data_IF_180313314479
#
_entry.id   IF_180313314479
#
_cell.length_a   1.000
_cell.length_b   1.000
_cell.length_c   1.000
_cell.angle_alpha   90.00
_cell.angle_beta   90.00
_cell.angle_gamma   90.00
#
_symmetry.space_group_name_H-M   'P 1'
#
loop_
_entity.id
_entity.type
_entity.pdbx_description
1 polymer ?
#
# COMPACT_ATOMS: atom_id res chain seq x y z
N UNK A 1 30.34 -11.97 0.46
CA UNK A 1 29.28 -11.59 0.09
C UNK A 1 29.29 -10.72 -0.38
N UNK A 2 28.67 -9.86 -0.90
CA UNK A 2 28.42 -8.41 -1.13
C UNK A 2 26.93 -7.83 -0.66
N UNK A 3 27.37 -6.32 0.18
CA UNK A 3 26.40 -5.99 0.72
C UNK A 3 25.87 -5.34 -0.09
N UNK A 4 24.85 -5.39 -0.89
CA UNK A 4 23.63 -4.52 -1.28
C UNK A 4 22.47 -3.87 -0.97
N UNK A 5 22.35 -3.98 0.37
CA UNK A 5 20.95 -3.73 1.50
C UNK A 5 21.25 -1.88 0.65
N UNK A 6 22.43 -0.81 0.56
CA UNK A 6 21.88 0.26 0.37
C UNK A 6 21.44 0.61 -1.29
N UNK A 7 22.01 -0.25 -1.64
CA UNK A 7 21.42 -0.26 -3.34
C UNK A 7 19.49 -0.77 -3.25
N UNK A 8 18.96 -1.17 -2.20
CA UNK A 8 17.89 -1.13 -2.34
C UNK A 8 17.04 0.17 -1.03
N UNK A 9 17.60 -0.03 0.30
CA UNK A 9 17.08 1.45 1.24
C UNK A 9 17.36 2.58 0.96
N UNK A 10 18.83 3.02 0.13
CA UNK A 10 19.04 4.44 0.37
C UNK A 10 17.88 5.49 -0.65
N UNK A 11 17.11 6.16 0.12
CA UNK A 11 16.23 7.07 -0.47
C UNK A 11 16.82 8.32 -1.83
N UNK A 12 18.10 8.32 -1.99
CA UNK A 12 18.62 9.05 -2.77
C UNK A 12 19.36 8.58 -3.81
N UNK A 13 19.93 7.28 -4.01
CA UNK A 13 19.84 6.71 -5.10
C UNK A 13 19.81 5.09 -5.33
N UNK A 14 19.47 4.69 -4.45
CA UNK A 14 18.61 3.12 -4.15
C UNK A 14 17.56 3.06 -4.91
N UNK A 15 17.05 1.84 -4.61
CA UNK A 15 15.87 1.43 -5.48
C UNK A 15 14.11 2.07 -4.42
N UNK A 16 14.17 2.09 -3.29
CA UNK A 16 13.10 2.63 -2.49
C UNK A 16 13.35 4.28 -3.68
N UNK A 17 14.31 4.82 -3.46
CA UNK A 17 14.18 6.16 -3.91
C UNK A 17 13.52 6.38 -5.16
N UNK A 18 13.62 5.32 -6.47
CA UNK A 18 13.22 5.28 -7.52
C UNK A 18 11.67 4.89 -7.42
N UNK A 19 11.09 4.15 -6.65
CA UNK A 19 10.02 3.94 -6.37
C UNK A 19 9.08 5.10 -5.64
N UNK A 20 9.39 6.42 -5.52
CA UNK A 20 9.10 7.50 -4.93
C UNK A 20 8.29 8.04 -5.74
N UNK A 21 7.01 8.68 -5.80
CA UNK A 21 6.37 9.43 -6.84
C UNK A 21 7.10 11.24 -7.03
N UNK A 22 7.41 11.90 -7.99
CA UNK A 22 7.83 12.48 -8.08
C UNK A 22 7.25 14.00 -7.73
N UNK A 23 7.83 14.93 -7.29
CA UNK A 23 7.43 16.20 -6.62
C UNK A 23 6.27 16.61 -7.63
N UNK A 24 6.61 16.78 -8.81
CA UNK A 24 5.71 17.04 -9.73
C UNK A 24 3.94 16.26 -9.61
N UNK A 25 4.19 14.81 -9.54
CA UNK A 25 3.36 13.97 -9.51
C UNK A 25 2.34 14.13 -7.77
N UNK A 26 3.21 14.38 -6.88
CA UNK A 26 2.61 14.98 -5.57
C UNK A 26 1.72 16.13 -5.61
N UNK A 27 2.45 17.29 -6.19
CA UNK A 27 1.81 18.32 -6.54
C UNK A 27 0.61 18.02 -7.34
N UNK A 28 0.54 17.78 -8.24
CA UNK A 28 -0.94 17.25 -9.35
C UNK A 28 -1.69 16.75 -8.21
N UNK A 29 -1.55 15.67 -8.05
CA UNK A 29 -2.37 14.79 -6.74
C UNK A 29 -3.17 15.85 -5.38
N UNK A 30 -2.11 16.84 -4.92
CA UNK A 30 -2.14 17.42 -3.82
C UNK A 30 -3.10 18.57 -4.44
N UNK A 31 -3.28 19.13 -5.28
CA UNK A 31 -3.65 20.36 -5.77
C UNK A 31 -5.10 19.91 -6.03
N UNK A 32 -4.90 18.89 -6.87
CA UNK A 32 -6.43 17.92 -6.87
C UNK A 32 -7.47 17.84 -5.99
N UNK A 33 -6.57 16.94 -5.05
CA UNK A 33 -7.32 16.52 -3.86
C UNK A 33 -8.12 17.94 -2.86
N UNK A 34 -7.68 19.07 -2.87
CA UNK A 34 -7.71 20.03 -2.23
C UNK A 34 -8.80 20.61 -2.93
N UNK A 35 -8.86 20.79 -4.55
CA UNK A 35 -10.15 21.38 -5.08
C UNK A 35 -11.32 20.39 -5.22
N UNK A 36 -11.02 19.00 -4.89
CA UNK A 36 -11.94 17.84 -4.85
C UNK A 36 -12.97 17.93 -3.42
N UNK A 37 -11.97 17.89 -2.82
CA UNK A 37 -12.53 18.41 -1.56
C UNK A 37 -13.01 19.64 -0.75
N UNK A 38 -12.92 20.41 -1.69
CA UNK A 38 -14.05 22.02 -1.94
C UNK A 38 -15.22 21.95 -2.82
N UNK A 39 -14.85 21.40 -3.33
CA UNK A 39 -16.02 21.44 -4.27
C UNK A 39 -17.27 20.31 -3.78
N UNK A 40 -16.88 18.92 -3.29
CA UNK A 40 -17.43 17.83 -3.26
C UNK A 40 -18.22 18.48 -1.45
N UNK A 41 -17.52 19.07 -0.70
CA UNK A 41 -18.28 19.91 0.70
C UNK A 41 -19.03 21.02 0.00
N UNK A 42 -19.08 21.76 -0.68
CA UNK A 42 -19.74 22.79 -1.46
C UNK A 42 -21.04 22.22 -1.99
N UNK A 43 -20.63 21.53 -2.74
CA UNK A 43 -22.19 20.54 -3.12
C UNK A 43 -22.84 19.74 -1.92
N UNK A 44 -22.40 18.89 -1.52
CA UNK A 44 -22.95 17.93 -0.49
C UNK A 44 -23.31 18.82 0.52
N UNK A 45 -23.49 20.18 1.13
CA UNK A 45 -23.68 21.06 1.63
C UNK A 45 -24.77 22.07 1.56
N UNK A 46 -25.04 22.02 0.23
CA UNK A 46 -25.99 22.59 -0.42
C UNK A 46 -27.22 21.26 -0.60
N UNK A 47 -26.93 20.32 -1.26
CA UNK A 47 -27.71 19.44 -1.14
C UNK A 47 -28.12 18.53 0.05
N UNK A 48 -27.81 18.55 1.34
CA UNK A 48 -27.69 17.53 2.38
C UNK A 48 -27.76 18.63 3.67
N UNK A 49 -27.31 19.81 3.75
CA UNK A 49 -26.81 20.78 4.74
C UNK A 49 -25.83 20.03 5.51
N UNK A 50 -24.94 18.98 5.21
CA UNK A 50 -24.03 18.32 5.92
C UNK A 50 -22.59 18.89 5.32
N UNK A 51 -21.64 18.38 6.07
CA UNK A 51 -20.02 18.80 5.52
C UNK A 51 -19.51 17.43 5.96
N UNK A 52 -19.31 16.97 4.69
CA UNK A 52 -18.42 15.92 4.41
C UNK A 52 -17.10 15.50 5.06
N UNK A 53 -16.88 14.35 5.61
CA UNK A 53 -15.71 14.25 6.21
C UNK A 53 -14.70 13.16 5.12
N UNK A 54 -13.19 13.16 5.33
CA UNK A 54 -11.96 12.90 4.29
C UNK A 54 -11.15 11.83 4.79
N UNK A 55 -10.83 10.29 4.17
CA UNK A 55 -9.79 10.02 4.85
C UNK A 55 -9.09 9.38 3.52
N UNK A 56 -7.30 9.53 3.64
CA UNK A 56 -6.81 8.68 2.67
C UNK A 56 -6.75 7.75 2.89
N UNK A 57 -6.79 6.58 1.99
CA UNK A 57 -6.99 5.44 2.06
C UNK A 57 -6.00 4.27 1.03
N UNK A 58 -6.09 3.00 1.26
CA UNK A 58 -4.94 2.22 0.49
C UNK A 58 -3.76 2.39 0.31
N UNK A 59 -2.93 2.36 -0.60
CA UNK A 59 -1.87 2.41 -0.84
C UNK A 59 -1.65 3.66 -0.36
N UNK A 60 -1.73 4.98 -0.13
CA UNK A 60 -1.32 6.57 0.25
C UNK A 60 -1.62 6.40 1.69
N UNK A 61 -2.60 5.76 2.65
CA UNK A 61 -2.81 5.53 3.73
C UNK A 61 -2.06 4.81 4.34
N UNK A 62 -1.37 4.27 4.15
CA UNK A 62 -0.04 3.40 4.38
C UNK A 62 1.01 3.42 4.15
N UNK A 63 1.54 4.52 3.00
CA UNK A 63 2.31 5.22 2.55
C UNK A 63 3.41 4.03 2.23
N UNK A 64 2.43 3.29 1.04
CA UNK A 64 3.05 2.15 0.44
C UNK A 64 3.05 2.17 -1.14
N UNK A 65 2.86 3.19 -2.00
CA UNK A 65 2.31 3.70 -3.18
C UNK A 65 4.23 3.89 -3.90
N UNK A 66 3.66 3.49 -5.01
CA UNK A 66 4.96 2.84 -5.75
C UNK A 66 4.81 3.66 -6.91
N UNK A 67 6.03 4.07 -7.91
CA UNK A 67 6.08 4.89 -8.96
C UNK A 67 5.85 3.54 -9.88
N UNK A 68 4.76 3.64 -10.92
CA UNK A 68 4.57 2.66 -12.26
C UNK A 68 5.97 2.27 -12.87
N UNK A 69 5.73 1.40 -13.37
CA UNK A 69 6.98 0.35 -13.65
C UNK A 69 6.71 0.39 -15.81
N UNK A 70 5.40 0.22 -15.93
CA UNK A 70 4.64 0.60 -17.61
C UNK A 70 4.25 1.38 -17.63
N UNK A 71 3.75 2.20 -18.90
CA UNK A 71 3.31 3.36 -19.36
C UNK A 71 1.80 3.06 -18.93
N UNK A 72 1.29 1.64 -19.24
CA UNK A 72 -0.18 1.37 -18.92
C UNK A 72 -0.38 1.15 -17.41
N UNK A 73 0.38 1.16 -16.54
CA UNK A 73 0.22 1.41 -15.57
C UNK A 73 -0.40 2.91 -14.80
N UNK A 74 -0.69 3.08 -13.48
CA UNK A 74 -1.21 4.19 -13.23
C UNK A 74 -0.94 4.22 -11.84
N UNK A 75 -1.31 5.62 -11.52
CA UNK A 75 -0.73 6.23 -9.86
C UNK A 75 -2.69 6.21 -9.33
N UNK A 76 -2.80 5.29 -8.46
CA UNK A 76 -3.78 5.30 -7.99
C UNK A 76 -3.88 5.93 -6.49
N UNK A 77 -5.10 6.84 -6.34
CA UNK A 77 -4.53 7.86 -4.67
C UNK A 77 -6.54 7.91 -4.51
N UNK A 78 -6.65 6.79 -3.00
CA UNK A 78 -7.83 6.47 -2.67
C UNK A 78 -8.36 7.36 -1.71
N UNK A 79 -9.07 8.62 -1.85
CA UNK A 79 -9.78 9.35 -0.81
C UNK A 79 -11.26 9.11 -0.45
N UNK A 80 -11.52 8.30 0.63
CA UNK A 80 -12.86 8.24 1.42
C UNK A 80 -13.49 9.41 1.64
N UNK A 81 -15.01 9.10 1.57
CA UNK A 81 -15.84 10.62 1.37
C UNK A 81 -16.69 9.63 2.20
N UNK A 82 -17.02 10.56 3.54
CA UNK A 82 -18.05 10.10 4.22
C UNK A 82 -18.90 11.03 4.84
N UNK A 83 -20.33 10.42 4.97
CA UNK A 83 -21.28 10.84 5.29
C UNK A 83 -22.04 10.26 6.68
N UNK A 84 -22.97 11.23 7.34
CA UNK A 84 -23.80 10.39 8.47
C UNK A 84 -25.07 9.84 7.69
N UNK A 85 -25.96 8.43 8.89
CA UNK A 85 -27.08 7.74 7.87
C UNK A 85 -27.83 8.45 8.07
N UNK A 86 -28.33 9.32 8.73
CA UNK A 86 -29.39 9.96 9.27
C UNK A 86 -30.34 10.96 7.70
N UNK A 87 -29.36 10.86 6.54
CA UNK A 87 -29.69 11.86 5.52
C UNK A 87 -30.08 10.39 4.43
N UNK A 88 -29.59 9.17 4.79
CA UNK A 88 -30.22 8.06 4.38
C UNK A 88 -31.57 7.17 4.52
N UNK A 89 -31.95 7.39 6.09
CA UNK A 89 -32.99 6.70 6.42
C UNK A 89 -34.33 7.48 6.15
N UNK A 90 -34.24 8.44 5.66
CA UNK A 90 -35.58 9.06 5.06
C UNK A 90 -36.05 8.80 4.21
N UNK A 91 -35.71 7.67 3.62
CA UNK A 91 -36.16 6.94 2.18
C UNK A 91 -36.75 5.45 2.79
N UNK A 92 -35.84 5.04 3.95
CA UNK A 92 -36.26 3.90 4.17
C UNK A 92 -35.79 2.37 3.37
N UNK A 93 -34.85 3.06 2.45
CA UNK A 93 -34.14 1.53 1.72
C UNK A 93 -33.08 2.38 1.26
N UNK A 94 -31.78 1.89 1.89
CA UNK A 94 -30.05 1.98 1.40
C UNK A 94 -30.12 2.23 0.44
N UNK A 95 -30.56 0.75 -0.75
CA UNK A 95 -30.34 1.21 -2.21
C UNK A 95 -30.36 2.54 -3.56
N UNK A 96 -31.31 3.02 -2.52
CA UNK A 96 -31.81 4.61 -3.17
C UNK A 96 -30.94 5.16 -3.25
N UNK A 97 -30.70 5.60 -1.74
CA UNK A 97 -29.62 6.36 -1.29
C UNK A 97 -28.11 6.53 -1.98
N UNK A 98 -27.93 5.41 -2.11
CA UNK A 98 -26.43 5.12 -3.08
C UNK A 98 -26.32 5.71 -4.16
N UNK A 99 -27.39 5.16 -4.89
CA UNK A 99 -26.95 5.91 -6.38
C UNK A 99 -27.56 7.17 -6.64
N UNK A 100 -28.14 8.09 -5.52
CA UNK A 100 -28.22 9.34 -5.22
C UNK A 100 -27.24 10.04 -5.04
N UNK A 101 -26.40 9.53 -3.70
CA UNK A 101 -25.06 10.45 -3.41
C UNK A 101 -24.09 10.01 -4.89
N UNK A 102 -24.27 8.92 -5.40
CA UNK A 102 -23.39 9.10 -6.68
C UNK A 102 -23.88 9.94 -7.70
N UNK A 103 -25.04 10.12 -8.37
CA UNK A 103 -25.14 10.62 -9.25
C UNK A 103 -24.64 12.15 -8.77
N UNK A 104 -24.93 12.87 -7.13
CA UNK A 104 -24.87 14.25 -6.84
C UNK A 104 -22.82 14.18 -6.82
N UNK A 105 -22.49 12.87 -6.65
CA UNK A 105 -20.87 12.86 -6.63
C UNK A 105 -20.56 13.28 -8.30
N UNK A 106 -21.14 12.11 -8.94
CA UNK A 106 -20.33 12.20 -10.43
C UNK A 106 -20.37 13.52 -11.22
N UNK A 107 -21.75 14.13 -10.75
CA UNK A 107 -21.84 15.54 -11.57
C UNK A 107 -21.16 16.33 -11.08
N UNK A 108 -21.25 16.21 -9.72
CA UNK A 108 -20.15 17.45 -9.00
C UNK A 108 -18.66 17.55 -9.72
N UNK A 109 -17.95 15.92 -9.84
CA UNK A 109 -16.67 15.69 -10.42
C UNK A 109 -16.36 16.20 -11.71
N UNK A 110 -17.36 15.95 -12.51
CA UNK A 110 -17.81 16.05 -13.92
C UNK A 110 -17.46 17.23 -14.11
N UNK A 111 -18.46 18.30 -13.39
CA UNK A 111 -18.48 20.01 -13.59
C UNK A 111 -16.68 20.26 -13.28
N UNK A 112 -16.38 20.36 -11.90
CA UNK A 112 -14.94 20.25 -11.83
C UNK A 112 -13.80 20.01 -12.56
N UNK A 113 -13.73 18.64 -13.43
CA UNK A 113 -12.57 18.40 -14.24
C UNK A 113 -13.13 18.88 -15.55
N UNK A 114 -13.70 19.53 -16.05
CA UNK A 114 -13.79 20.24 -17.04
C UNK A 114 -13.73 21.67 -16.47
N UNK A 115 -13.56 21.99 -15.21
CA UNK A 115 -13.08 23.41 -14.87
C UNK A 115 -11.61 23.40 -14.78
N UNK A 116 -11.20 22.63 -14.44
CA UNK A 116 -9.97 21.81 -13.67
C UNK A 116 -9.02 21.43 -15.33
N UNK A 117 -9.76 21.08 -16.34
CA UNK A 117 -8.97 20.88 -17.74
C UNK A 117 -8.32 19.15 -17.42
N UNK A 118 -9.10 18.43 -16.22
CA UNK A 118 -8.26 17.14 -16.39
C UNK A 118 -9.26 16.23 -17.27
N UNK A 119 -8.20 14.70 -17.48
CA UNK A 119 -8.91 13.94 -18.45
C UNK A 119 -10.58 13.08 -18.22
N UNK A 120 -11.15 13.79 -17.50
CA UNK A 120 -12.97 13.79 -17.17
C UNK A 120 -12.78 12.81 -15.72
N UNK A 121 -14.14 12.11 -15.72
CA UNK A 121 -14.63 11.05 -14.56
C UNK A 121 -15.10 9.80 -15.62
N UNK A 122 -14.54 8.44 -14.89
CA UNK A 122 -14.80 7.48 -14.96
C UNK A 122 -16.36 6.76 -14.04
N UNK A 123 -16.72 6.24 -14.82
CA UNK A 123 -18.11 5.77 -14.40
C UNK A 123 -18.34 4.38 -14.42
N UNK A 124 -17.39 3.44 -14.90
CA UNK A 124 -16.97 2.11 -14.81
C UNK A 124 -17.22 1.35 -13.49
N UNK A 125 -16.67 1.67 -12.63
CA UNK A 125 -16.49 2.05 -11.13
C UNK A 125 -17.37 1.55 -10.20
N UNK A 126 -18.16 0.42 -10.00
CA UNK A 126 -19.22 0.10 -9.46
C UNK A 126 -19.13 0.67 -7.76
N UNK A 127 -17.93 0.76 -7.03
CA UNK A 127 -17.83 0.92 -5.65
C UNK A 127 -16.91 2.42 -5.63
N UNK A 128 -16.52 3.25 -5.95
CA UNK A 128 -16.34 4.42 -6.16
C UNK A 128 -16.63 5.65 -7.56
N UNK A 129 -16.52 6.67 -6.92
CA UNK A 129 -16.09 7.44 -7.99
C UNK A 129 -14.90 7.75 -8.46
N UNK A 130 -14.94 7.87 -10.13
CA UNK A 130 -13.33 7.67 -10.43
C UNK A 130 -13.04 9.00 -11.42
N UNK A 131 -11.88 10.50 -11.09
CA UNK A 131 -11.50 11.18 -11.39
C UNK A 131 -10.14 11.17 -12.26
N UNK A 132 -9.81 11.03 -13.69
CA UNK A 132 -9.00 11.07 -14.65
C UNK A 132 -8.45 12.12 -14.55
N UNK A 133 -6.88 12.41 -13.29
CA UNK A 133 -6.00 13.91 -13.71
C UNK A 133 -5.46 13.88 -14.70
N UNK A 134 -4.67 13.12 -15.68
CA UNK A 134 -3.90 12.85 -16.36
C UNK A 134 -4.31 11.51 -16.97
N UNK A 135 -2.92 11.38 -18.16
CA UNK A 135 -3.34 9.89 -18.60
C UNK A 135 -2.79 8.51 -18.24
N UNK A 136 -1.91 8.72 -16.49
CA UNK A 136 -1.29 8.39 -15.04
C UNK A 136 -1.85 8.30 -14.10
N UNK A 137 -2.58 9.28 -13.57
CA UNK A 137 -2.77 9.64 -12.44
C UNK A 137 -4.19 9.75 -12.38
N UNK A 138 -5.28 9.00 -11.30
CA UNK A 138 -6.35 9.08 -10.97
C UNK A 138 -7.45 9.22 -9.75
N UNK A 139 -7.71 9.93 -9.36
CA UNK A 139 -8.23 9.60 -7.54
C UNK A 139 -9.26 8.65 -8.01
N UNK A 140 -9.44 7.93 -6.82
CA UNK A 140 -10.92 7.18 -6.39
C UNK A 140 -11.26 7.55 -5.14
N UNK A 141 -12.45 8.00 -4.93
CA UNK A 141 -13.39 8.61 -4.31
C UNK A 141 -14.78 7.55 -4.09
N UNK A 142 -13.76 6.43 -2.94
CA UNK A 142 -15.35 5.31 -2.12
C UNK A 142 -16.16 6.58 -1.44
N UNK A 143 -17.35 5.77 -1.34
CA UNK A 143 -18.69 6.87 -0.73
C UNK A 143 -19.08 5.55 0.34
N UNK A 144 -18.92 6.69 1.48
CA UNK A 144 -19.22 5.88 2.56
C UNK A 144 -20.48 6.23 3.56
N UNK A 145 -21.19 5.24 4.48
CA UNK A 145 -22.25 6.10 5.69
C UNK A 145 -21.33 5.61 6.68
N UNK A 146 -21.32 6.27 7.57
CA UNK A 146 -21.35 6.09 9.32
C UNK A 146 -22.68 6.12 9.75
N UNK A 147 -22.96 5.69 11.28
CA UNK A 147 -23.69 6.09 12.35
C UNK A 147 -23.48 7.45 12.61
N UNK A 148 -24.48 8.27 12.89
CA UNK A 148 -24.78 9.63 13.24
C UNK A 148 -23.45 9.86 14.08
N UNK A 149 -23.82 9.35 15.38
CA UNK A 149 -23.01 9.29 16.24
C UNK A 149 -21.94 9.64 16.49
N UNK A 150 -21.13 8.77 15.43
CA UNK A 150 -19.99 8.29 15.16
C UNK A 150 -19.39 9.76 14.67
N UNK A 151 -20.11 9.71 13.25
CA UNK A 151 -19.88 11.26 12.39
C UNK A 151 -19.68 12.27 13.63
N UNK A 152 -20.82 12.76 14.07
CA UNK A 152 -21.14 13.98 15.24
C UNK A 152 -19.27 13.85 16.09
N UNK A 153 -18.76 12.94 16.96
CA UNK A 153 -17.87 12.54 17.27
C UNK A 153 -16.45 13.12 16.41
N UNK A 154 -16.26 12.47 15.02
CA UNK A 154 -15.87 12.73 14.43
C UNK A 154 -15.79 14.27 14.10
N UNK A 155 -16.59 14.79 13.92
CA UNK A 155 -16.62 16.57 13.88
C UNK A 155 -15.96 17.05 14.51
N UNK A 156 -16.24 16.75 16.19
CA UNK A 156 -16.17 17.42 17.31
C UNK A 156 -14.58 17.72 17.71
N UNK A 157 -13.92 16.07 17.28
CA UNK A 157 -12.49 15.88 17.33
C UNK A 157 -11.91 16.62 16.62
N UNK A 158 -12.10 16.54 14.82
CA UNK A 158 -11.36 17.59 14.10
C UNK A 158 -11.71 19.36 14.50
N UNK A 159 -12.77 20.20 14.89
CA UNK A 159 -13.11 21.17 15.15
C UNK A 159 -12.23 21.33 16.55
N UNK A 160 -11.98 20.58 17.33
CA UNK A 160 -11.27 20.98 18.62
C UNK A 160 -9.81 21.19 18.37
N UNK A 161 -9.52 19.90 17.36
CA UNK A 161 -7.95 19.98 16.97
C UNK A 161 -7.58 21.03 15.92
N UNK A 162 -8.05 21.69 14.94
CA UNK A 162 -8.37 22.80 14.29
C UNK A 162 -8.36 24.37 15.31
N UNK A 163 -9.06 24.01 16.55
CA UNK A 163 -8.75 25.01 17.72
C UNK A 163 -7.17 25.26 17.85
N UNK A 164 -6.67 23.80 18.07
CA UNK A 164 -5.57 23.87 18.79
C UNK A 164 -4.50 24.01 18.04
N UNK A 165 -4.22 24.55 16.63
CA UNK A 165 -3.32 24.27 15.96
C UNK A 165 -3.59 26.08 15.30
N UNK A 166 -3.13 26.95 15.17
CA UNK A 166 -3.52 28.35 15.14
C UNK A 166 -2.23 28.81 13.69
N UNK A 167 -1.44 27.57 12.90
CA UNK A 167 -1.44 28.41 11.93
C UNK A 167 -0.74 27.06 10.77
N UNK A 168 -1.19 27.10 9.84
CA UNK A 168 -0.31 26.44 8.20
C UNK A 168 -1.69 25.14 7.54
N UNK A 169 -1.34 26.07 6.28
CA UNK A 169 -2.49 25.04 5.26
C UNK A 169 -2.17 23.91 4.67
N UNK A 170 -0.60 22.96 5.08
CA UNK A 170 -0.52 22.21 4.98
C UNK A 170 -0.66 20.42 6.19
N UNK A 171 -1.57 21.15 7.00
CA UNK A 171 -1.84 19.86 8.02
C UNK A 171 -3.33 19.42 7.91
N UNK A 172 -3.89 20.25 6.96
CA UNK A 172 -5.75 19.78 7.13
C UNK A 172 -5.92 18.20 6.42
N UNK A 173 -4.74 17.72 5.53
CA UNK A 173 -4.42 16.31 5.09
C UNK A 173 -4.21 15.09 6.29
N UNK A 174 -3.10 15.73 7.09
CA UNK A 174 -2.64 14.62 8.29
C UNK A 174 -3.19 14.86 9.46
N UNK A 175 -4.68 16.08 9.40
CA UNK A 175 -5.41 16.19 10.76
C UNK A 175 -6.88 14.95 10.61
N UNK A 176 -6.90 14.70 9.68
CA UNK A 176 -8.41 13.99 9.24
C UNK A 176 -7.53 12.54 9.44
N UNK A 177 -6.65 12.21 9.63
CA UNK A 177 -6.08 11.00 10.13
C UNK A 177 -6.09 10.53 11.28
N UNK A 178 -5.69 11.34 12.08
CA UNK A 178 -5.34 11.10 13.36
C UNK A 178 -7.09 10.70 14.06
N UNK A 179 -7.93 11.57 13.83
CA UNK A 179 -9.15 11.58 14.69
C UNK A 179 -10.14 10.48 14.22
N UNK A 180 -9.65 9.15 13.05
CA UNK A 180 -10.64 8.44 12.82
C UNK A 180 -10.13 6.94 13.62
N UNK A 181 -9.02 6.81 15.02
CA UNK A 181 -8.46 5.69 15.59
C UNK A 181 -9.37 5.02 16.53
N UNK A 182 -10.26 5.97 16.85
CA UNK A 182 -11.26 5.48 17.70
C UNK A 182 -12.80 5.10 17.69
N UNK A 183 -13.03 4.90 16.77
CA UNK A 183 -14.07 4.63 15.84
C UNK A 183 -14.79 3.01 15.78
N UNK A 184 -15.69 2.60 16.60
CA UNK A 184 -16.12 0.76 16.31
C UNK A 184 -16.56 0.80 14.74
N UNK A 185 -16.26 -0.57 14.27
CA UNK A 185 -15.87 -0.77 12.85
C UNK A 185 -16.99 -1.28 12.55
N UNK A 186 -18.19 -2.00 13.20
CA UNK A 186 -18.86 -2.69 12.55
C UNK A 186 -19.81 -2.10 11.71
N UNK A 187 -19.75 -0.94 11.77
CA UNK A 187 -21.09 0.37 11.32
C UNK A 187 -21.07 0.44 9.84
N UNK A 188 -19.87 0.97 9.04
CA UNK A 188 -19.32 1.65 8.15
C UNK A 188 -20.02 0.94 6.93
N UNK A 189 -21.10 1.48 6.13
CA UNK A 189 -21.80 1.04 4.64
C UNK A 189 -20.90 1.89 3.19
N UNK A 190 -20.15 1.02 3.01
CA UNK A 190 -19.71 1.31 1.50
C UNK A 190 -21.09 1.46 0.18
N UNK A 191 -21.15 2.38 -0.40
CA UNK A 191 -21.74 2.95 -1.59
C UNK A 191 -21.65 1.69 -2.71
N UNK A 192 -22.49 1.22 -3.32
CA UNK A 192 -22.12 0.38 -4.69
C UNK A 192 -23.18 0.58 -5.68
N UNK A 193 -22.94 1.05 -6.64
CA UNK A 193 -23.75 1.81 -7.95
C UNK A 193 -24.73 1.05 -8.23
N UNK A 194 -24.62 -0.67 -8.21
CA UNK A 194 -25.51 -1.60 -8.43
C UNK A 194 -25.96 -2.49 -7.46
N UNK A 195 -25.41 -2.68 -6.00
CA UNK A 195 -26.06 -3.42 -5.02
C UNK A 195 -26.08 -2.38 -3.88
N UNK A 196 -26.49 -1.59 -3.78
CA UNK A 196 -26.60 -0.46 -2.62
C UNK A 196 -25.67 -0.21 -2.21
N UNK A 197 -25.97 -0.72 -0.50
CA UNK A 197 -25.14 -0.36 0.77
C UNK A 197 -24.18 -1.45 0.96
N UNK A 198 -23.15 -1.73 1.39
CA UNK A 198 -22.04 -2.77 1.72
C UNK A 198 -21.25 -2.49 2.76
N UNK A 199 -21.46 -3.22 4.02
CA UNK A 199 -20.81 -3.34 4.87
C UNK A 199 -19.22 -3.16 4.46
N UNK A 200 -18.49 -2.58 4.95
CA UNK A 200 -17.05 -2.36 3.98
C UNK A 200 -16.00 -1.47 4.73
N UNK A 201 -15.00 -1.48 5.65
CA UNK A 201 -14.71 -0.59 6.52
C UNK A 201 -12.49 -0.23 5.84
N UNK A 202 -12.36 0.37 5.42
CA UNK A 202 -10.89 0.57 4.84
C UNK A 202 -10.15 1.02 6.24
N UNK A 203 -11.01 1.30 6.78
CA UNK A 203 -9.62 1.84 8.27
C UNK A 203 -9.10 0.67 8.82
N UNK A 204 -9.90 -0.55 8.89
CA UNK A 204 -9.70 -1.94 9.44
C UNK A 204 -7.99 -2.08 8.97
N UNK A 205 -7.99 -1.94 7.50
CA UNK A 205 -6.58 -2.55 6.70
C UNK A 205 -6.04 -1.55 7.04
N UNK A 206 -5.71 -0.80 6.96
CA UNK A 206 -4.92 1.14 7.17
C UNK A 206 -4.65 0.57 8.50
N UNK A 207 -5.02 0.78 9.27
CA UNK A 207 -5.02 0.82 10.89
C UNK A 207 -4.07 -0.95 11.24
N UNK A 208 -4.35 -2.14 11.01
CA UNK A 208 -3.57 -2.75 10.68
C UNK A 208 -2.28 -2.72 10.09
N UNK A 209 -1.88 -2.21 8.88
CA UNK A 209 -1.17 -2.37 8.49
C UNK A 209 -0.12 -0.97 8.89
N UNK A 210 -0.34 -0.09 9.67
CA UNK A 210 0.36 1.20 10.75
C UNK A 210 1.00 0.21 11.40
N UNK A 211 -0.30 -0.69 12.15
CA UNK A 211 0.47 -1.05 13.43
C UNK A 211 1.28 -2.32 13.08
N UNK A 212 1.39 -2.56 11.99
CA UNK A 212 2.25 -4.02 11.56
C UNK A 212 3.68 -3.34 11.37
N UNK A 213 3.66 -1.82 10.46
CA UNK A 213 5.05 -1.06 10.46
C UNK A 213 5.35 -0.20 11.59
N UNK A 214 4.38 -0.20 12.61
CA UNK A 214 4.86 0.79 13.84
C UNK A 214 5.74 -0.64 14.90
N UNK A 215 5.27 -1.76 14.52
CA UNK A 215 6.15 -3.09 15.68
C UNK A 215 7.07 -3.59 15.40
N UNK A 216 7.02 -4.29 13.28
CA UNK A 216 8.06 -4.93 12.76
C UNK A 216 8.97 -3.90 11.83
N UNK A 217 8.38 -2.47 12.16
CA UNK A 217 9.81 -1.79 12.04
C UNK A 217 9.51 -0.94 10.38
N UNK A 218 10.22 0.12 9.69
CA UNK A 218 9.97 0.60 8.40
C UNK A 218 10.80 -0.36 7.47
N UNK A 219 11.73 -1.76 7.59
CA UNK A 219 11.77 -2.40 6.91
C UNK A 219 10.91 -3.32 5.68
N UNK A 220 9.63 -3.59 6.80
CA UNK A 220 8.36 -4.57 6.68
C UNK A 220 8.22 -3.06 5.27
N UNK A 221 7.47 -2.16 5.36
CA UNK A 221 6.92 -1.02 4.50
C UNK A 221 7.83 -1.40 3.60
N UNK A 222 8.97 -1.05 3.65
CA UNK A 222 9.67 -1.28 2.47
C UNK A 222 9.90 -2.73 1.30
N UNK A 223 9.79 -3.45 2.26
CA UNK A 223 9.78 -4.94 1.90
C UNK A 223 8.73 -5.08 0.66
N UNK A 224 6.92 -4.81 1.80
CA UNK A 224 6.14 -4.42 0.89
C UNK A 224 5.92 -4.07 -0.51
N UNK A 225 6.45 -2.54 -0.01
CA UNK A 225 7.28 -2.07 -1.77
C UNK A 225 7.96 -2.40 -2.59
N UNK A 226 8.95 -3.52 -2.41
CA UNK A 226 9.48 -4.08 -3.54
C UNK A 226 9.53 -5.40 -3.76
N UNK A 227 8.31 -6.07 -3.08
CA UNK A 227 7.14 -7.05 -3.61
C UNK A 227 6.19 -6.23 -4.61
N UNK A 228 5.65 -5.27 -4.20
CA UNK A 228 4.21 -4.78 -5.05
C UNK A 228 5.27 -3.97 -6.53
N UNK A 229 6.39 -3.43 -6.36
CA UNK A 229 7.43 -3.13 -7.75
C UNK A 229 8.06 -4.14 -8.45
N UNK A 230 8.59 -5.04 -7.79
CA UNK A 230 8.60 -6.50 -8.66
C UNK A 230 7.24 -7.19 -9.16
N UNK A 231 6.15 -7.58 -8.53
CA UNK A 231 4.85 -7.62 -9.37
C UNK A 231 4.72 -6.71 -10.43
N UNK A 232 4.74 -5.34 -10.50
CA UNK A 232 4.27 -4.47 -11.60
C UNK A 232 5.43 -4.48 -12.69
N UNK A 233 6.43 -4.94 -12.24
CA UNK A 233 7.83 -5.31 -13.24
C UNK A 233 7.56 -6.39 -14.10
N UNK A 234 6.61 -7.45 -13.17
CA UNK A 234 6.72 -9.22 -13.85
C UNK A 234 5.05 -9.22 -14.89
N UNK A 235 4.29 -8.22 -14.30
CA UNK A 235 2.81 -8.43 -14.76
C UNK A 235 2.54 -6.97 -15.08
N UNK A 236 2.45 -6.65 -16.56
CA UNK A 236 2.10 -5.46 -16.75
C UNK A 236 0.32 -4.94 -16.11
N UNK A 237 -0.35 -6.48 -16.60
CA UNK A 237 -1.62 -6.57 -15.98
C UNK A 237 -1.76 -7.53 -15.39
N UNK A 238 -3.08 -7.38 -14.23
CA UNK A 238 -3.16 -8.67 -13.60
C UNK A 238 -2.36 -8.85 -12.52
N UNK A 239 -2.13 -10.51 -12.18
CA UNK A 239 -1.39 -10.56 -10.97
C UNK A 239 -1.24 -10.53 -9.53
N UNK A 240 -1.08 -10.90 -8.55
CA UNK A 240 -1.13 -10.72 -7.01
C UNK A 240 -1.23 -9.50 -7.14
N UNK A 241 -2.82 -8.97 -6.18
CA UNK A 241 -3.29 -7.79 -5.27
C UNK A 241 -2.42 -6.98 -4.77
N UNK A 242 -1.77 -5.64 -4.22
CA UNK A 242 -1.24 -5.53 -3.74
C UNK A 242 -1.50 -5.46 -1.85
N UNK A 243 -2.46 -5.60 -1.54
CA UNK A 243 -2.48 -6.63 -0.23
C UNK A 243 -2.43 -8.03 -0.16
N UNK A 244 -2.70 -8.75 -1.64
CA UNK A 244 -2.03 -10.00 -1.30
C UNK A 244 -0.78 -10.02 -0.71
N UNK A 245 0.26 -9.12 -1.70
CA UNK A 245 1.62 -9.30 -1.54
C UNK A 245 2.02 -8.52 -0.24
N UNK A 246 1.01 -7.78 0.32
CA UNK A 246 1.90 -6.60 1.63
C UNK A 246 1.26 -8.00 3.04
N UNK A 247 0.28 -8.30 2.90
CA UNK A 247 -0.40 -9.58 4.01
C UNK A 247 0.77 -10.79 3.74
N UNK A 248 1.30 -11.39 2.63
CA UNK A 248 2.42 -12.45 2.50
C UNK A 248 3.71 -12.36 3.12
N UNK A 249 3.90 -10.61 2.61
CA UNK A 249 5.48 -10.06 3.29
C UNK A 249 5.27 -10.10 4.63
N UNK A 250 3.63 -9.50 5.33
CA UNK A 250 4.17 -9.76 7.15
C UNK A 250 3.80 -10.96 7.58
N UNK A 251 3.24 -11.89 6.69
CA UNK A 251 3.50 -13.21 7.51
C UNK A 251 4.82 -13.78 7.35
N UNK A 252 5.66 -13.47 5.75
CA UNK A 252 7.08 -14.33 6.19
C UNK A 252 7.84 -13.30 6.75
N UNK A 253 7.60 -11.85 6.98
CA UNK A 253 8.76 -10.93 7.80
C UNK A 253 9.19 -11.61 9.00
N UNK A 254 10.49 -11.85 9.99
CA UNK A 254 10.92 -11.96 10.84
C UNK A 254 11.42 -10.68 11.54
N UNK A 255 10.76 -10.22 12.44
CA UNK A 255 11.14 -9.11 13.23
C UNK A 255 12.37 -9.00 13.78
N UNK A 256 12.64 -9.92 14.34
CA UNK A 256 13.98 -10.08 15.84
C UNK A 256 15.03 -10.29 14.70
N UNK A 257 15.10 -10.86 13.56
CA UNK A 257 16.62 -10.92 12.68
C UNK A 257 17.07 -9.54 12.31
N UNK A 258 18.32 -9.43 12.88
CA UNK A 258 19.02 -7.70 11.91
C UNK A 258 19.00 -7.90 10.94
N UNK A 259 18.74 -8.31 9.78
CA UNK A 259 19.52 -8.01 8.36
C UNK A 259 18.94 -7.08 7.78
N UNK A 260 19.96 -6.97 6.64
CA UNK A 260 19.78 -6.05 5.60
C UNK A 260 18.59 -6.40 4.59
N UNK A 261 17.82 -5.00 3.62
CA UNK A 261 16.58 -5.01 2.77
C UNK A 261 17.02 -6.26 2.24
N UNK A 262 18.36 -6.84 1.82
CA UNK A 262 18.86 -7.33 0.24
C UNK A 262 18.61 -8.67 1.36
N UNK A 263 18.63 -9.27 2.30
CA UNK A 263 18.71 -10.36 2.69
C UNK A 263 17.43 -11.06 3.32
N UNK A 264 16.73 -10.27 3.91
CA UNK A 264 15.04 -10.18 4.48
C UNK A 264 14.04 -10.08 2.93
N UNK A 265 14.80 -9.82 2.08
CA UNK A 265 13.69 -9.88 0.47
C UNK A 265 14.23 -11.60 0.41
N UNK A 266 15.56 -12.16 0.20
CA UNK A 266 15.93 -13.11 -0.18
C UNK A 266 15.05 -14.08 0.70
N UNK A 267 15.06 -13.91 2.22
CA UNK A 267 14.45 -14.83 3.00
C UNK A 267 12.96 -15.27 3.06
N UNK A 268 12.10 -14.23 2.19
CA UNK A 268 10.87 -14.02 2.07
C UNK A 268 10.37 -14.84 0.61
N UNK A 269 11.25 -14.75 -0.10
CA UNK A 269 11.29 -14.85 -1.91
C UNK A 269 11.82 -16.71 -1.32
N UNK A 270 12.64 -16.76 -1.04
CA UNK A 270 12.62 -18.44 -0.53
C UNK A 270 11.59 -18.84 0.32
N UNK A 271 10.77 -18.36 1.48
CA UNK A 271 9.75 -19.10 1.96
C UNK A 271 8.41 -19.20 1.21
N UNK A 272 8.56 -18.30 0.35
CA UNK A 272 6.62 -17.84 -0.34
C UNK A 272 6.75 -19.19 -1.10
N UNK A 273 7.51 -19.81 -1.60
CA UNK A 273 6.33 -20.95 -2.65
C UNK A 273 5.97 -22.10 -1.37
N UNK A 274 6.69 -22.10 -0.73
CA UNK A 274 5.98 -23.34 0.55
C UNK A 274 5.18 -22.22 1.80
N UNK A 275 5.09 -21.25 2.08
CA UNK A 275 3.72 -20.11 2.18
C UNK A 275 2.27 -20.59 1.72
N UNK A 276 2.82 -20.58 0.30
CA UNK A 276 1.27 -20.26 -0.59
C UNK A 276 0.54 -21.63 -0.96
N UNK A 277 1.31 -22.75 -0.44
CA UNK A 277 0.69 -23.98 0.03
C UNK A 277 -0.69 -23.86 0.92
N UNK A 278 -0.77 -22.98 1.23
CA UNK A 278 -1.73 -22.27 2.41
C UNK A 278 -2.31 -20.99 1.69
N UNK A 279 -3.84 -20.64 2.13
CA UNK A 279 -4.22 -19.60 1.94
C UNK A 279 -3.87 -18.66 2.36
N UNK A 280 -3.61 -17.25 1.44
CA UNK A 280 -3.35 -16.09 2.84
C UNK A 280 -4.21 -15.28 3.07
N UNK A 281 -4.46 -14.65 4.07
CA UNK A 281 -5.58 -14.12 4.90
C UNK A 281 -5.26 -12.80 4.61
N UNK A 282 -6.12 -12.23 4.94
CA UNK A 282 -6.33 -10.28 5.47
C UNK A 282 -6.58 -10.63 6.89
N UNK A 283 -5.49 -10.56 7.71
CA UNK A 283 -5.97 -10.84 9.45
C UNK A 283 -6.45 -9.30 9.38
N UNK A 284 -6.59 -8.37 9.16
CA UNK A 284 -7.69 -7.19 9.48
C UNK A 284 -8.97 -7.52 9.52
N UNK A 285 -9.68 -7.92 8.41
CA UNK A 285 -10.56 -8.69 8.08
C UNK A 285 -11.37 -9.98 7.97
N UNK A 286 -10.55 -10.96 8.76
CA UNK A 286 -10.20 -12.18 9.00
C UNK A 286 -10.73 -12.77 7.59
N UNK A 287 -10.85 -12.39 6.23
CA UNK A 287 -10.87 -12.94 4.92
C UNK A 287 -9.95 -13.64 4.43
N UNK A 288 -10.21 -14.19 3.47
CA UNK A 288 -9.13 -15.09 2.61
C UNK A 288 -8.64 -14.36 1.27
N UNK A 289 -8.09 -13.88 1.06
CA UNK A 289 -7.20 -13.25 -0.10
C UNK A 289 -7.23 -13.70 -1.22
N UNK A 290 -8.11 -14.19 -2.58
CA UNK A 290 -8.06 -14.87 -4.03
C UNK A 290 -7.05 -14.39 -4.80
N UNK A 291 -6.57 -15.25 -5.70
CA UNK A 291 -6.02 -14.47 -6.82
C UNK A 291 -7.53 -14.83 -7.88
N UNK A 292 -7.20 -13.52 -8.77
CA UNK A 292 -8.16 -13.36 -9.80
C UNK A 292 -8.37 -14.69 -11.01
N UNK A 293 -6.76 -15.07 -11.13
CA UNK A 293 -6.40 -15.85 -12.04
C UNK A 293 -5.46 -17.53 -11.61
N UNK A 294 -5.89 -18.57 -11.52
CA UNK A 294 -5.04 -19.47 -11.16
C UNK A 294 -3.95 -19.46 -11.61
N UNK A 295 -3.87 -19.29 -12.74
CA UNK A 295 -2.23 -18.97 -13.20
C UNK A 295 -1.43 -18.18 -12.57
N UNK A 296 -1.98 -16.92 -11.92
CA UNK A 296 -0.64 -16.15 -11.76
C UNK A 296 -0.51 -16.62 -10.25
N UNK A 297 -1.10 -17.45 -9.43
CA UNK A 297 -0.41 -18.18 -8.13
C UNK A 297 0.70 -18.81 -8.77
N UNK A 298 0.76 -19.69 -9.83
CA UNK A 298 1.87 -21.08 -10.05
C UNK A 298 2.94 -19.80 -11.01
N UNK A 299 2.73 -18.74 -11.39
CA UNK A 299 3.54 -17.43 -11.83
C UNK A 299 4.30 -17.10 -10.42
N UNK A 300 3.48 -16.60 -9.77
CA UNK A 300 4.18 -15.94 -8.23
C UNK A 300 4.77 -16.95 -7.59
N UNK A 301 4.64 -18.40 -7.57
CA UNK A 301 5.34 -19.57 -7.17
C UNK A 301 6.65 -19.40 -8.46
N UNK A 302 6.83 -19.75 -9.14
CA UNK A 302 8.22 -19.84 -10.37
C UNK A 302 9.25 -18.73 -10.35
N UNK A 303 8.37 -17.05 -10.44
CA UNK A 303 9.27 -16.16 -10.27
C UNK A 303 9.47 -16.02 -8.77
N UNK A 304 9.00 -16.64 -8.03
CA UNK A 304 9.58 -16.09 -6.70
C UNK A 304 10.85 -16.82 -6.49
N UNK A 305 11.05 -18.39 -6.64
CA UNK A 305 12.27 -19.28 -6.80
C UNK A 305 13.14 -18.68 -7.64
N UNK A 306 12.89 -17.95 -8.80
CA UNK A 306 13.85 -17.38 -10.25
C UNK A 306 14.12 -16.34 -9.14
N UNK A 307 13.75 -15.03 -8.58
CA UNK A 307 14.00 -13.98 -7.72
C UNK A 307 15.19 -14.63 -7.09
N UNK A 308 14.37 -15.45 -6.16
CA UNK A 308 15.22 -15.91 -4.55
C UNK A 308 16.82 -16.45 -5.19
N UNK A 309 16.91 -17.39 -6.48
CA UNK A 309 17.89 -17.94 -7.15
C UNK A 309 18.98 -16.52 -7.66
N UNK A 310 18.50 -15.92 -8.31
CA UNK A 310 19.56 -14.73 -9.41
C UNK A 310 19.47 -13.83 -8.03
N UNK A 311 18.78 -13.34 -6.90
CA UNK A 311 19.59 -12.47 -5.34
C UNK A 311 20.54 -13.15 -4.63
N UNK A 312 19.81 -14.46 -4.49
CA UNK A 312 21.13 -15.39 -3.79
C UNK A 312 22.57 -14.93 -4.36
N UNK A 313 22.53 -15.66 -6.29
CA UNK A 313 23.72 -15.76 -7.05
C UNK A 313 24.32 -13.98 -6.73
N UNK A 314 23.46 -13.25 -6.95
CA UNK A 314 23.96 -12.07 -6.75
C UNK A 314 24.93 -11.28 -5.61
N UNK A 315 24.26 -11.56 -4.05
CA UNK A 315 24.80 -11.39 -3.12
C UNK A 315 26.21 -12.25 -2.62
N UNK A 316 25.87 -14.08 -2.82
CA UNK A 316 27.12 -14.79 -2.74
C UNK A 316 28.71 -15.25 -3.49
N UNK A 317 27.86 -15.12 -4.84
CA UNK A 317 28.62 -15.43 -5.42
C UNK A 317 29.68 -14.48 -6.35
N UNK A 318 30.88 -14.70 -5.75
CA UNK A 318 32.29 -13.87 -6.29
C UNK A 318 32.95 -13.67 -7.17
N UNK A 319 32.42 -14.93 -8.10
CA UNK A 319 33.12 -14.79 -9.14
C UNK A 319 32.61 -14.07 -10.50
N UNK A 320 31.34 -13.43 -10.54
CA UNK A 320 30.48 -12.69 -11.20
C UNK A 320 31.06 -11.15 -10.68
N UNK A 321 31.28 -10.01 -11.59
CA UNK A 321 31.06 -8.98 -11.48
C UNK A 321 30.18 -8.20 -10.63
N UNK A 322 30.20 -7.27 -9.50
CA UNK A 322 29.08 -6.06 -9.13
C UNK A 322 28.05 -5.80 -9.64
N UNK A 323 28.53 -4.98 -11.06
CA UNK A 323 27.71 -5.41 -11.96
C UNK A 323 26.49 -6.09 -12.80
N UNK A 324 27.66 -7.19 -12.78
CA UNK A 324 26.59 -8.33 -13.22
C UNK A 324 25.57 -8.39 -12.14
N UNK A 325 25.80 -8.81 -10.90
CA UNK A 325 25.24 -8.88 -10.02
C UNK A 325 23.99 -7.84 -10.09
N UNK A 326 24.04 -6.64 -9.95
CA UNK A 326 23.06 -6.19 -10.35
C UNK A 326 22.02 -6.33 -11.29
N UNK A 327 22.72 -6.66 -12.90
CA UNK A 327 21.53 -6.73 -13.55
C UNK A 327 20.98 -7.81 -13.43
N UNK A 328 21.74 -9.09 -12.77
CA UNK A 328 20.81 -10.08 -12.46
C UNK A 328 19.10 -9.72 -11.56
N UNK A 329 19.77 -8.92 -10.58
CA UNK A 329 18.48 -8.21 -9.98
C UNK A 329 17.27 -7.31 -10.61
N UNK A 330 18.27 -6.71 -11.99
CA UNK A 330 17.34 -5.79 -13.36
C UNK A 330 16.25 -6.36 -13.71
N UNK A 331 16.71 -7.75 -13.99
CA UNK A 331 15.80 -9.11 -14.65
C UNK A 331 14.68 -9.33 -13.95
N UNK A 332 14.57 -8.82 -12.63
CA UNK A 332 13.35 -8.91 -11.95
C UNK A 332 12.65 -7.20 -11.13
N UNK A 333 13.46 -6.35 -11.21
CA UNK A 333 13.42 -5.32 -10.76
C UNK A 333 12.98 -4.27 -11.81
N UNK A 334 13.65 -4.44 -12.92
CA UNK A 334 13.52 -3.18 -13.92
C UNK A 334 14.92 -2.89 -13.82
N UNK A 335 15.13 -1.52 -14.97
CA UNK A 335 16.09 -0.56 -14.38
C UNK A 335 15.80 0.62 -13.65
N UNK A 336 14.60 -0.05 -12.84
CA UNK A 336 14.92 1.28 -11.87
C UNK A 336 15.91 0.93 -10.46
N UNK A 337 15.97 -0.94 -10.65
CA UNK A 337 16.77 -1.03 -9.80
C UNK A 337 18.38 -0.49 -10.09
N UNK A 338 19.32 0.24 -9.34
CA UNK A 338 20.32 0.71 -9.55
C UNK A 338 21.86 -0.11 -9.91
N UNK A 339 22.85 -0.03 -10.60
CA UNK A 339 23.70 -0.61 -11.10
C UNK A 339 24.76 0.44 -10.26
N UNK A 340 25.46 -0.62 -10.02
CA UNK A 340 27.04 -0.29 -8.99
C UNK A 340 28.29 -1.50 -9.42
N UNK A 341 29.33 -0.45 -10.05
CA UNK A 341 30.54 -1.35 -10.80
C UNK A 341 31.63 -1.86 -9.59
N UNK A 342 30.75 -1.44 -7.96
CA UNK A 342 32.37 -1.79 -7.22
C UNK A 342 31.26 -1.38 -5.83
N UNK A 343 30.67 -2.75 -5.50
CA UNK A 343 30.33 -2.95 -3.97
C UNK A 343 30.60 -3.18 -2.81
N UNK A 344 30.74 -2.76 -1.60
CA UNK A 344 30.94 -3.42 -0.27
C UNK A 344 30.95 -4.19 0.02
N UNK A 345 31.84 -5.44 0.42
CA UNK A 345 31.82 -6.33 1.83
C UNK A 345 31.21 -6.63 2.67
N UNK A 346 30.64 -7.48 3.09
CA UNK A 346 29.57 -7.61 4.10
C UNK A 346 30.92 -7.53 5.18
N UNK A 347 30.69 -7.52 6.49
CA UNK A 347 31.56 -7.42 7.63
C UNK A 347 31.60 -8.87 7.77
N UNK A 348 32.69 -9.29 8.58
CA UNK A 348 32.58 -11.34 8.98
C UNK A 348 31.38 -10.85 10.02
N UNK A 349 30.77 -10.79 11.23
CA UNK A 349 29.78 -10.85 11.71
C UNK A 349 28.21 -10.76 11.10
N UNK A 350 28.26 -10.28 10.06
CA UNK A 350 26.93 -10.21 9.46
C UNK A 350 27.34 -11.41 8.79
N UNK A 351 28.32 -11.94 7.88
CA UNK A 351 28.67 -13.03 7.06
C UNK A 351 28.05 -14.22 7.91
N UNK A 352 28.70 -14.18 9.17
CA UNK A 352 28.40 -15.46 10.47
C UNK A 352 26.80 -15.65 10.32
N UNK A 353 26.18 -14.76 10.53
CA UNK A 353 24.35 -14.10 10.70
C UNK A 353 24.25 -14.38 9.62
N UNK A 354 24.09 -14.75 8.07
CA UNK A 354 23.73 -14.69 7.05
C UNK A 354 23.85 -16.39 6.84
N UNK A 355 24.53 -17.17 6.91
CA UNK A 355 24.53 -18.69 6.98
C UNK A 355 23.20 -19.53 7.20
N UNK A 356 22.60 -19.98 6.79
CA UNK A 356 21.18 -20.53 6.97
C UNK A 356 21.14 -21.36 7.99
N UNK A 357 20.63 -21.88 9.07
CA UNK A 357 20.90 -22.54 10.22
C UNK A 357 20.53 -24.00 9.96
N UNK A 358 20.05 -24.45 8.43
CA UNK A 358 20.03 -25.34 8.30
C UNK A 358 21.22 -26.72 7.91
N UNK A 359 22.23 -26.13 8.47
CA UNK A 359 23.79 -26.66 7.95
C UNK A 359 24.27 -27.02 9.70
N UNK A 360 23.39 -27.09 10.84
CA UNK A 360 24.25 -27.34 11.84
C UNK A 360 23.93 -28.51 12.64
N UNK A 361 24.64 -29.32 12.06
CA UNK A 361 24.57 -31.06 12.72
C UNK A 361 24.64 -31.23 13.93
N UNK A 362 23.39 -31.58 14.30
CA UNK A 362 23.34 -31.92 16.04
C UNK A 362 23.97 -32.58 16.50
N UNK A 363 25.09 -33.42 15.71
CA UNK A 363 25.85 -34.92 16.25
C UNK A 363 27.10 -34.29 16.35
N UNK A 364 27.33 -33.58 16.81
CA UNK A 364 28.86 -33.51 17.04
C UNK A 364 28.81 -33.18 18.89
N UNK A 365 29.31 -34.31 19.53
CA UNK A 365 29.27 -34.71 21.33
C UNK A 365 30.39 -33.82 21.63
N UNK A 366 29.41 -33.06 22.50
CA UNK A 366 30.15 -31.59 23.35
C UNK A 366 31.23 -32.71 24.16
N UNK A 367 32.53 -32.42 23.88
CA UNK A 367 33.43 -32.81 24.85
C UNK A 367 33.65 -32.18 26.09
N UNK A 368 33.30 -32.77 26.64
CA UNK A 368 33.43 -31.78 28.56
C UNK A 368 34.81 -31.82 29.19
N UNK A 369 35.07 -30.62 28.99
CA UNK A 369 36.42 -30.00 29.17
C UNK A 369 36.01 -29.93 30.96
N UNK A 370 37.11 -31.09 31.61
CA UNK A 370 37.01 -31.40 33.21
C UNK A 370 37.94 -29.85 33.64
N UNK A 371 37.73 -29.13 33.92
CA UNK A 371 38.45 -27.90 34.95
C UNK A 371 39.35 -28.69 36.23
N UNK A 372 40.44 -29.19 35.74
CA UNK A 372 41.14 -29.24 37.51
C UNK A 372 41.54 -27.89 38.59
#
# INVERSE_FOLDING_TARGET
MREMSNLFKSTTNGFIGKLNLTLEQKTVIYDALKEIKKCLSDVIFKEYEIHPRYMTQGSAGYKTQNQPCHLSQEIDYDLGCYLPFSDIEETGKPYRAANVFFNTVDTALEELAIKMHWNGVCKEKDSCCRVLLTNNIHIDIPLYSVPDKEFQTIHECCDSFRKSISSAESYDIEIDEESWENFDYDEVLLAHRTEGWKNSDPRKINMFFQMQFKMKGEQLKRICRYLKAWRDFKWEEGGPTSIYLMCLAEDLFDAEDVFGDDIKLLEILRKMPERLETPVLNKAESEELKMKNSDDLRLLIEYSKLFSQDLNKAISDTTISDKTACLLIQDHLGVRFPIEESLPEKNISEKIRSIPISTVNTDMPLARVRVG
#
